data_IF_517361189124
#
_entry.id   IF_517361189124
#
_cell.length_a   1.000
_cell.length_b   1.000
_cell.length_c   1.000
_cell.angle_alpha   90.00
_cell.angle_beta   90.00
_cell.angle_gamma   90.00
#
_symmetry.space_group_name_H-M   'P 1'
#
loop_
_entity.id
_entity.type
_entity.pdbx_description
1 polymer ?
#
# COMPACT_ATOMS: atom_id res chain seq x y z
N UNK A 1 -8.88 44.62 -30.07
CA UNK A 1 -8.03 43.15 -30.06
C UNK A 1 -7.31 43.35 -28.14
N UNK A 2 -8.12 42.46 -27.84
CA UNK A 2 -7.99 42.20 -26.22
C UNK A 2 -6.78 41.29 -26.13
N UNK A 3 -5.91 41.93 -24.57
CA UNK A 3 -4.29 41.28 -24.12
C UNK A 3 -4.99 41.43 -22.75
N UNK A 4 -6.16 40.48 -22.10
CA UNK A 4 -5.84 40.56 -20.54
C UNK A 4 -5.94 38.73 -20.45
N UNK A 5 -5.54 38.68 -19.51
CA UNK A 5 -5.03 37.25 -18.86
C UNK A 5 -3.62 37.01 -19.28
N UNK A 6 -2.67 38.24 -18.75
CA UNK A 6 -1.19 37.03 -18.11
C UNK A 6 -0.75 37.33 -16.01
N UNK A 7 -2.00 37.34 -15.55
CA UNK A 7 -1.52 37.80 -14.05
C UNK A 7 -2.62 36.84 -13.38
N UNK A 8 -2.88 35.71 -13.13
CA UNK A 8 -2.93 34.61 -12.26
C UNK A 8 -2.60 33.38 -12.77
N UNK A 9 -1.69 32.40 -12.22
CA UNK A 9 -1.31 31.72 -10.70
C UNK A 9 0.11 31.53 -10.96
N UNK A 10 0.65 32.12 -9.80
CA UNK A 10 1.68 32.28 -9.34
C UNK A 10 1.96 31.26 -7.82
N UNK A 11 1.29 30.59 -7.77
CA UNK A 11 0.94 29.40 -6.47
C UNK A 11 0.63 27.73 -6.91
N UNK A 12 2.16 27.47 -7.14
CA UNK A 12 1.91 25.89 -7.07
C UNK A 12 3.48 25.87 -7.76
N UNK A 13 4.32 25.86 -6.86
CA UNK A 13 5.71 25.40 -6.58
C UNK A 13 5.73 23.88 -5.64
N UNK A 14 6.66 22.80 -6.71
CA UNK A 14 6.46 21.56 -5.79
C UNK A 14 5.29 20.57 -6.25
N UNK A 15 5.04 20.00 -7.15
CA UNK A 15 5.22 18.29 -7.71
C UNK A 15 6.02 18.38 -8.87
N UNK A 16 7.49 18.49 -9.20
CA UNK A 16 9.14 18.13 -9.85
C UNK A 16 8.93 17.00 -10.07
N UNK A 17 9.52 16.27 -11.04
CA UNK A 17 9.93 14.99 -11.60
C UNK A 17 9.60 13.50 -11.02
N UNK A 18 8.29 13.06 -11.66
CA UNK A 18 8.87 12.04 -12.89
C UNK A 18 8.23 12.39 -14.38
N UNK A 19 9.48 12.70 -15.52
CA UNK A 19 9.34 12.87 -16.62
C UNK A 19 8.30 11.62 -17.38
N UNK A 20 7.22 11.96 -17.81
CA UNK A 20 6.64 10.56 -18.89
C UNK A 20 5.57 11.93 -19.87
N UNK A 21 6.84 12.20 -20.83
CA UNK A 21 5.51 12.91 -21.76
C UNK A 21 5.07 11.83 -22.64
N UNK A 22 3.60 11.90 -22.68
CA UNK A 22 2.73 11.24 -23.72
C UNK A 22 1.75 12.04 -24.37
N UNK A 23 1.94 12.89 -25.22
CA UNK A 23 1.14 13.66 -26.01
C UNK A 23 0.31 12.27 -26.61
N UNK A 24 -1.07 12.11 -26.18
CA UNK A 24 -2.12 11.56 -26.98
C UNK A 24 -2.97 12.31 -27.07
N UNK A 25 -3.35 12.85 -28.04
CA UNK A 25 -4.27 13.77 -29.53
C UNK A 25 -5.43 12.60 -29.43
N UNK A 26 -6.61 12.55 -28.78
CA UNK A 26 -7.63 12.09 -28.81
C UNK A 26 -8.68 13.19 -29.16
N UNK A 27 -8.74 13.77 -30.51
CA UNK A 27 -10.30 14.43 -30.68
C UNK A 27 -11.26 13.29 -31.42
N UNK A 28 -12.28 13.38 -30.28
CA UNK A 28 -13.47 12.92 -30.90
C UNK A 28 -14.26 12.11 -29.88
N UNK A 29 -15.43 12.65 -29.27
CA UNK A 29 -16.75 11.89 -28.90
C UNK A 29 -17.19 11.42 -27.10
N UNK A 30 -17.31 12.26 -26.61
CA UNK A 30 -18.60 12.42 -26.03
C UNK A 30 -19.35 11.11 -25.03
N UNK A 31 -19.70 10.97 -24.06
CA UNK A 31 -20.02 10.93 -22.86
C UNK A 31 -19.78 9.47 -22.19
N UNK A 32 -19.18 9.78 -21.25
CA UNK A 32 -18.94 8.55 -20.01
C UNK A 32 -20.09 8.74 -18.97
N UNK A 33 -20.63 7.61 -18.29
CA UNK A 33 -22.05 7.92 -17.78
C UNK A 33 -20.96 8.41 -16.56
N UNK A 34 -21.78 8.65 -15.46
CA UNK A 34 -21.32 9.67 -14.18
C UNK A 34 -21.14 8.46 -13.00
N UNK A 35 -21.35 6.93 -13.86
CA UNK A 35 -21.33 5.77 -12.76
C UNK A 35 -20.29 4.79 -13.46
N UNK A 36 -19.04 5.00 -13.41
CA UNK A 36 -18.02 4.18 -14.77
C UNK A 36 -17.38 3.61 -12.97
N UNK A 37 -18.18 2.65 -12.51
CA UNK A 37 -17.51 1.53 -11.86
C UNK A 37 -16.45 0.79 -12.51
N UNK A 38 -15.31 0.77 -11.38
CA UNK A 38 -14.10 0.38 -11.61
C UNK A 38 -14.52 -1.08 -12.03
N UNK A 39 -13.71 -1.78 -13.34
CA UNK A 39 -13.39 -3.18 -13.32
C UNK A 39 -13.18 -4.12 -12.10
N UNK A 40 -13.77 -4.51 -11.23
CA UNK A 40 -12.80 -5.84 -10.01
C UNK A 40 -12.67 -6.90 -10.83
N UNK A 41 -11.18 -7.47 -10.24
CA UNK A 41 -10.77 -8.58 -10.50
C UNK A 41 -9.09 -8.70 -11.05
N UNK A 42 -8.70 -9.89 -10.44
CA UNK A 42 -7.40 -10.23 -11.12
C UNK A 42 -7.07 -10.17 -12.64
N UNK A 43 -6.38 -9.11 -12.76
CA UNK A 43 -6.83 -8.98 -14.44
C UNK A 43 -5.54 -9.59 -14.93
N UNK A 44 -5.13 -9.52 -16.49
CA UNK A 44 -4.23 -10.09 -16.97
C UNK A 44 -3.26 -8.54 -16.97
N UNK A 45 -2.23 -8.32 -17.58
CA UNK A 45 -1.26 -6.89 -17.86
C UNK A 45 -1.88 -5.85 -18.35
N UNK A 46 -2.72 -6.41 -19.43
CA UNK A 46 -3.15 -5.86 -19.80
C UNK A 46 -4.72 -5.17 -19.31
N UNK A 47 -4.93 -5.91 -18.49
CA UNK A 47 -6.40 -5.46 -17.80
C UNK A 47 -5.85 -4.32 -16.59
N UNK A 48 -5.00 -4.59 -15.94
CA UNK A 48 -4.05 -3.60 -15.13
C UNK A 48 -4.12 -2.24 -15.92
N UNK A 49 -3.29 -1.89 -16.61
CA UNK A 49 -3.25 -1.08 -16.89
C UNK A 49 -4.33 -0.27 -17.44
N UNK A 50 -5.20 -0.66 -18.31
CA UNK A 50 -6.75 -0.15 -18.77
C UNK A 50 -7.48 0.62 -16.48
N UNK A 51 -7.65 -0.64 -15.97
CA UNK A 51 -8.45 -0.05 -14.62
C UNK A 51 -7.29 0.84 -14.29
N UNK A 52 -5.42 0.80 -14.07
CA UNK A 52 -5.11 2.22 -13.24
C UNK A 52 -5.80 3.52 -14.21
N UNK A 53 -5.45 3.19 -15.62
CA UNK A 53 -6.06 4.50 -16.26
C UNK A 53 -7.62 5.06 -16.13
N UNK A 54 -8.52 4.75 -15.89
CA UNK A 54 -9.60 4.63 -15.40
C UNK A 54 -9.77 5.44 -13.98
N UNK A 55 -9.04 4.50 -13.36
CA UNK A 55 -9.52 4.77 -11.49
C UNK A 55 -8.55 5.99 -11.89
N UNK A 56 -7.62 6.43 -12.17
CA UNK A 56 -6.64 7.37 -11.83
C UNK A 56 -7.46 8.53 -12.80
N UNK A 57 -8.29 8.34 -13.69
CA UNK A 57 -9.26 9.82 -14.07
C UNK A 57 -10.76 9.79 -13.16
N UNK A 58 -11.06 9.00 -12.56
CA UNK A 58 -12.18 8.55 -11.48
C UNK A 58 -11.49 9.81 -10.17
N UNK A 59 -10.10 9.74 -9.82
CA UNK A 59 -10.12 10.16 -8.64
C UNK A 59 -9.75 11.54 -9.09
N UNK A 60 -9.00 11.67 -10.30
CA UNK A 60 -8.81 13.16 -10.76
C UNK A 60 -10.18 14.33 -10.58
N UNK A 61 -11.24 13.42 -11.32
CA UNK A 61 -12.89 14.15 -11.23
C UNK A 61 -13.69 13.70 -9.80
N UNK A 62 -13.38 12.96 -9.15
CA UNK A 62 -13.78 12.61 -7.49
C UNK A 62 -12.32 12.40 -6.52
N UNK A 63 -11.88 13.48 -6.36
CA UNK A 63 -10.51 12.85 -5.23
C UNK A 63 -11.44 11.90 -3.90
N UNK A 64 -12.68 12.25 -3.35
CA UNK A 64 -12.91 11.62 -2.66
C UNK A 64 -13.77 10.19 -2.62
N UNK A 65 -13.48 9.43 -4.31
CA UNK A 65 -14.06 8.47 -4.14
C UNK A 65 -13.24 7.15 -3.80
N UNK A 66 -13.73 6.82 -2.69
CA UNK A 66 -13.01 5.79 -1.79
C UNK A 66 -12.94 4.25 -2.49
N UNK A 67 -13.35 4.01 -3.44
CA UNK A 67 -13.06 3.10 -4.25
C UNK A 67 -12.22 3.15 -5.57
N UNK A 68 -12.25 4.11 -6.10
CA UNK A 68 -11.33 4.22 -7.31
C UNK A 68 -9.79 4.35 -5.94
N UNK A 69 -9.37 5.06 -5.19
CA UNK A 69 -8.42 4.95 -4.67
C UNK A 69 -7.89 3.70 -4.13
N UNK A 70 -8.71 2.71 -3.48
CA UNK A 70 -8.72 1.53 -2.95
C UNK A 70 -8.09 0.64 -4.53
N UNK A 71 -9.24 1.18 -5.59
CA UNK A 71 -8.37 0.02 -6.78
C UNK A 71 -6.71 0.42 -7.01
N UNK A 72 -6.39 1.89 -7.51
CA UNK A 72 -5.33 1.97 -7.69
C UNK A 72 -4.46 1.79 -6.60
N UNK A 73 -4.75 1.56 -5.60
CA UNK A 73 -3.83 0.87 -4.59
C UNK A 73 -3.30 -0.40 -5.08
N UNK A 74 -4.31 -1.18 -5.30
CA UNK A 74 -4.31 -2.72 -5.56
C UNK A 74 -3.58 -2.96 -6.82
N UNK A 75 -4.12 -1.98 -7.92
CA UNK A 75 -3.74 -2.59 -8.84
C UNK A 75 -2.20 -2.07 -9.02
N UNK A 76 -1.32 -0.90 -8.56
CA UNK A 76 -0.32 -0.74 -8.25
C UNK A 76 0.34 -1.48 -7.15
N UNK A 77 -0.18 -2.28 -6.48
CA UNK A 77 0.52 -3.08 -5.52
C UNK A 77 0.73 -4.53 -6.52
N UNK A 78 -0.27 -4.98 -7.22
CA UNK A 78 -0.23 -5.92 -8.01
C UNK A 78 0.78 -5.86 -9.21
N UNK A 79 1.19 -4.50 -9.87
CA UNK A 79 1.93 -3.94 -10.60
C UNK A 79 3.21 -3.70 -10.42
N UNK A 80 3.82 -4.04 -8.96
CA UNK A 80 4.82 -3.76 -7.90
C UNK A 80 5.24 -2.47 -8.13
N UNK A 81 4.13 -1.72 -8.47
CA UNK A 81 4.64 -0.07 -8.29
C UNK A 81 4.22 0.81 -6.86
N UNK A 82 5.03 0.29 -5.99
CA UNK A 82 4.91 0.27 -4.27
C UNK A 82 4.95 1.83 -4.18
N UNK A 83 5.86 3.01 -4.63
CA UNK A 83 5.58 4.50 -4.11
C UNK A 83 3.97 4.83 -4.75
N UNK A 84 3.44 4.13 -5.65
CA UNK A 84 2.24 4.72 -6.20
C UNK A 84 1.21 4.53 -5.17
N UNK A 85 1.65 2.95 -4.78
CA UNK A 85 0.47 2.44 -3.88
C UNK A 85 0.22 2.84 -2.53
N UNK A 86 1.71 3.17 -2.45
CA UNK A 86 1.94 3.82 -1.03
C UNK A 86 1.22 5.14 -1.26
N UNK A 87 1.21 6.04 -1.89
CA UNK A 87 0.23 7.02 -2.28
C UNK A 87 -1.23 7.11 -2.71
N UNK A 88 -1.64 6.19 -3.05
CA UNK A 88 -3.21 5.49 -2.97
C UNK A 88 -3.78 5.09 -1.87
N UNK A 89 -3.21 4.49 -1.20
CA UNK A 89 -3.51 3.88 0.34
C UNK A 89 -3.51 5.05 1.08
N UNK A 90 -2.64 5.85 0.95
CA UNK A 90 -2.67 7.14 1.71
C UNK A 90 -3.86 8.22 1.46
N UNK A 91 -4.56 8.12 0.13
CA UNK A 91 -5.78 8.77 0.28
C UNK A 91 -6.99 7.67 0.58
N UNK A 92 -7.02 6.77 0.76
CA UNK A 92 -7.32 5.93 0.83
C UNK A 92 -7.90 5.97 2.93
N UNK A 93 -7.07 5.92 3.08
CA UNK A 93 -6.67 6.04 4.77
C UNK A 93 -6.62 7.45 5.17
N UNK A 94 -6.26 8.62 4.45
CA UNK A 94 -7.37 9.76 4.38
C UNK A 94 -8.66 9.85 4.73
N UNK A 95 -9.35 9.09 3.91
CA UNK A 95 -10.95 9.15 3.66
C UNK A 95 -11.66 8.11 4.75
N UNK A 96 -11.44 7.07 4.90
CA UNK A 96 -11.06 5.63 5.85
C UNK A 96 -9.81 5.60 6.88
N UNK A 97 -9.95 6.11 7.97
CA UNK A 97 -8.67 6.02 8.35
C UNK A 97 -8.46 4.89 9.66
N UNK A 98 -9.36 4.19 9.73
CA UNK A 98 -9.53 2.75 10.26
C UNK A 98 -9.61 1.52 9.71
N UNK A 99 -9.28 1.92 8.08
CA UNK A 99 -9.07 0.59 7.28
C UNK A 99 -7.73 -0.28 7.51
N UNK A 100 -7.83 -1.44 8.67
CA UNK A 100 -6.56 -2.13 8.46
C UNK A 100 -5.93 -3.37 7.89
N UNK A 101 -7.04 -3.49 6.59
CA UNK A 101 -6.23 -4.01 5.41
C UNK A 101 -5.51 -3.12 4.60
N UNK A 102 -6.31 -2.00 4.54
CA UNK A 102 -5.26 -0.72 4.05
C UNK A 102 -4.14 -0.51 4.14
N UNK A 103 -4.33 -0.76 5.81
CA UNK A 103 -2.74 -0.25 6.39
C UNK A 103 -1.83 -1.22 6.51
N UNK A 104 -2.58 -2.47 6.66
CA UNK A 104 -1.47 -3.75 6.48
C UNK A 104 -0.75 -3.82 4.91
N UNK A 105 -1.50 -3.19 3.74
CA UNK A 105 -1.46 -3.17 2.22
C UNK A 105 -0.25 -2.29 2.29
N UNK A 106 -0.70 -0.74 2.59
CA UNK A 106 0.06 0.17 2.39
C UNK A 106 2.03 -0.68 3.26
N UNK A 107 2.00 -1.12 4.52
CA UNK A 107 2.67 -1.25 5.22
C UNK A 107 3.87 -2.13 4.66
N UNK A 108 2.98 -3.23 3.52
CA UNK A 108 3.57 -4.17 2.70
C UNK A 108 4.64 -3.61 2.18
N UNK A 109 4.05 -2.70 1.16
CA UNK A 109 4.25 -1.45 0.21
C UNK A 109 5.53 -0.16 0.86
N UNK A 110 5.53 0.18 1.88
CA UNK A 110 6.89 1.00 2.73
C UNK A 110 7.56 0.25 2.99
N UNK A 111 7.71 -1.13 3.40
CA UNK A 111 8.81 -2.47 3.52
C UNK A 111 9.58 -2.60 2.37
N UNK A 112 8.64 -2.61 1.07
CA UNK A 112 9.27 -3.04 0.01
C UNK A 112 10.17 -1.88 -0.38
N UNK A 113 10.03 -0.36 -0.24
CA UNK A 113 10.56 0.63 -0.44
C UNK A 113 12.24 1.44 0.37
N UNK A 114 12.29 -0.15 1.49
CA UNK A 114 13.03 0.07 2.14
C UNK A 114 12.54 0.70 3.82
N UNK A 115 11.28 1.86 3.92
CA UNK A 115 10.45 2.32 4.65
C UNK A 115 10.16 1.88 5.68
N UNK A 116 11.17 0.62 6.55
CA UNK A 116 10.84 -0.10 7.61
C UNK A 116 9.71 0.93 8.95
N UNK A 117 10.28 1.84 9.56
CA UNK A 117 9.72 2.95 10.67
C UNK A 117 8.48 3.37 10.13
N UNK A 118 8.08 3.27 9.21
CA UNK A 118 6.70 3.68 8.59
C UNK A 118 5.99 2.22 8.72
N UNK A 119 6.62 1.13 8.03
CA UNK A 119 5.68 0.07 7.80
C UNK A 119 5.69 -0.80 8.92
N UNK A 120 5.58 -0.32 9.97
CA UNK A 120 5.86 -1.05 11.90
C UNK A 120 4.39 0.04 12.39
N UNK A 121 4.67 1.47 12.06
CA UNK A 121 3.78 2.07 12.41
C UNK A 121 2.58 1.93 11.96
N UNK A 122 2.33 1.57 10.39
CA UNK A 122 1.19 1.00 9.88
C UNK A 122 0.18 -0.58 10.47
N UNK A 123 1.37 -1.43 10.80
CA UNK A 123 1.24 -2.50 11.10
C UNK A 123 0.71 -2.88 12.67
N UNK A 124 1.64 -1.70 14.03
CA UNK A 124 0.68 -1.39 14.92
C UNK A 124 -0.22 -0.94 14.97
N UNK A 125 -0.59 0.32 14.11
CA UNK A 125 -1.99 1.11 13.86
C UNK A 125 -2.99 0.11 14.15
N UNK A 126 -3.36 -0.75 12.87
CA UNK A 126 -3.64 -2.14 12.13
C UNK A 126 -4.09 -3.09 13.51
N UNK A 127 -2.94 -3.20 13.97
CA UNK A 127 -2.96 -4.25 15.74
C UNK A 127 -3.52 -3.61 16.87
N UNK A 128 -3.70 -2.09 16.91
CA UNK A 128 -4.35 -1.09 17.66
C UNK A 128 -5.80 -1.07 17.90
N UNK A 129 -6.24 -1.28 16.51
CA UNK A 129 -7.21 -1.38 15.97
C UNK A 129 -7.95 -2.67 15.66
N UNK A 130 -7.82 -3.87 15.15
CA UNK A 130 -7.82 -5.24 15.45
C UNK A 130 -6.68 -5.80 15.82
N UNK A 131 -6.76 -6.28 16.66
CA UNK A 131 -5.72 -7.32 17.39
C UNK A 131 -5.35 -8.44 16.99
N UNK A 132 -6.60 -9.24 15.85
CA UNK A 132 -6.36 -10.18 15.73
C UNK A 132 -6.21 -10.41 14.01
N UNK A 133 -5.82 -8.93 13.81
CA UNK A 133 -5.71 -9.23 12.24
C UNK A 133 -4.23 -10.08 12.22
N UNK A 134 -4.12 -11.15 11.58
CA UNK A 134 -3.16 -12.16 11.20
C UNK A 134 -1.63 -11.52 10.64
N UNK A 135 -2.61 -11.00 9.13
CA UNK A 135 -1.35 -10.74 8.23
C UNK A 135 -0.73 -9.25 8.64
N UNK A 136 -1.03 -8.10 9.91
CA UNK A 136 0.00 -7.50 10.34
C UNK A 136 0.66 -7.69 11.19
N UNK A 137 0.46 -9.03 11.99
CA UNK A 137 0.96 -9.48 12.79
C UNK A 137 2.06 -10.07 12.26
N UNK A 138 1.44 -11.07 11.22
CA UNK A 138 2.73 -11.89 10.50
C UNK A 138 3.69 -10.81 9.99
N UNK A 139 3.19 -10.05 9.04
CA UNK A 139 4.57 -8.47 8.13
C UNK A 139 5.21 -7.81 8.95
N UNK A 140 4.57 -7.55 10.65
CA UNK A 140 5.20 -7.12 11.29
C UNK A 140 6.54 -7.99 12.14
N UNK A 141 6.22 -8.93 12.26
CA UNK A 141 7.26 -9.92 12.92
C UNK A 141 8.47 -10.31 11.75
N UNK A 142 7.90 -10.05 10.13
CA UNK A 142 8.80 -10.52 9.03
C UNK A 142 9.52 -9.01 9.18
N UNK A 143 9.16 -7.67 9.15
CA UNK A 143 10.51 -6.66 9.36
C UNK A 143 11.28 -7.13 10.14
N UNK A 144 10.64 -7.41 11.39
CA UNK A 144 11.87 -7.74 12.58
C UNK A 144 12.89 -8.47 12.32
N UNK A 145 12.14 -9.62 11.87
CA UNK A 145 13.44 -10.67 11.38
C UNK A 145 14.33 -10.93 10.16
N UNK A 146 13.77 -10.19 9.18
CA UNK A 146 14.42 -10.31 7.72
C UNK A 146 15.15 -9.32 7.59
N UNK A 147 14.15 -7.58 8.05
CA UNK A 147 14.86 -6.32 7.60
C UNK A 147 15.79 -5.55 8.57
N UNK A 148 15.25 -6.06 10.22
CA UNK A 148 16.05 -5.05 10.67
C UNK A 148 17.03 -5.99 11.96
N UNK A 149 16.71 -7.28 11.92
CA UNK A 149 17.77 -8.16 12.63
C UNK A 149 17.09 -8.44 14.20
N UNK A 150 16.38 -7.63 14.64
CA UNK A 150 15.12 -7.76 15.76
C UNK A 150 14.43 -8.60 16.09
N UNK A 151 15.26 -9.52 16.72
CA UNK A 151 15.10 -10.93 16.74
C UNK A 151 14.06 -10.80 18.11
N UNK A 152 14.53 -10.48 18.90
CA UNK A 152 13.73 -10.36 20.25
C UNK A 152 12.21 -10.02 20.27
N UNK A 153 12.41 -8.64 19.23
CA UNK A 153 10.59 -8.23 18.65
C UNK A 153 10.06 -8.80 17.49
N UNK A 154 10.69 -9.82 16.87
CA UNK A 154 10.04 -10.64 15.73
C UNK A 154 9.64 -11.37 16.83
N UNK A 155 10.10 -12.39 17.83
CA UNK A 155 9.43 -13.25 18.48
C UNK A 155 8.45 -12.97 19.11
N UNK A 156 8.45 -12.06 20.19
CA UNK A 156 7.05 -11.45 20.86
C UNK A 156 5.95 -11.08 19.86
N UNK A 157 6.04 -10.50 18.97
CA UNK A 157 4.75 -10.13 17.87
C UNK A 157 4.80 -11.84 17.17
N UNK A 158 5.34 -12.68 16.85
CA UNK A 158 5.03 -13.84 16.44
C UNK A 158 4.30 -14.85 17.21
N UNK A 159 4.79 -14.51 18.56
CA UNK A 159 4.14 -14.91 19.86
C UNK A 159 2.92 -14.42 20.48
N UNK A 160 2.48 -13.20 19.71
CA UNK A 160 1.19 -12.93 20.05
C UNK A 160 0.63 -13.62 18.55
N UNK A 161 1.24 -13.63 17.48
CA UNK A 161 0.01 -14.12 16.07
C UNK A 161 -0.36 -15.55 16.54
N UNK A 162 0.71 -16.43 16.94
CA UNK A 162 0.74 -18.22 17.49
C UNK A 162 -0.57 -17.76 18.63
N UNK A 163 -0.62 -17.10 19.48
CA UNK A 163 -2.04 -17.10 20.28
C UNK A 163 -3.51 -17.29 19.48
N UNK A 164 -3.32 -16.64 18.46
CA UNK A 164 -5.01 -16.34 17.42
C UNK A 164 -5.02 -17.54 16.59
N UNK A 165 -3.64 -17.80 16.47
CA UNK A 165 -3.23 -19.06 15.10
C UNK A 165 -2.04 -20.23 15.30
N UNK A 166 -2.55 -21.15 15.87
CA UNK A 166 -1.59 -21.97 15.86
C UNK A 166 -0.91 -22.92 15.14
N UNK A 167 -2.04 -23.16 14.03
CA UNK A 167 -2.74 -24.65 13.53
C UNK A 167 -2.51 -24.17 11.79
N UNK A 168 -2.27 -23.20 11.60
CA UNK A 168 -2.06 -22.70 9.73
C UNK A 168 -0.79 -23.36 9.26
N UNK A 169 -0.41 -23.19 8.20
CA UNK A 169 0.88 -23.80 7.69
C UNK A 169 1.88 -22.26 7.67
N UNK A 170 1.14 -20.91 7.87
CA UNK A 170 1.83 -19.73 8.36
C UNK A 170 2.44 -20.04 9.76
N UNK A 171 1.12 -20.34 10.90
CA UNK A 171 1.62 -20.94 12.23
C UNK A 171 2.81 -21.45 11.98
N UNK A 172 3.14 -22.61 11.26
CA UNK A 172 3.73 -23.40 11.08
C UNK A 172 5.19 -23.41 10.43
N UNK A 173 5.08 -22.34 9.78
CA UNK A 173 6.62 -21.46 9.29
C UNK A 173 6.75 -20.57 10.38
N UNK A 174 6.45 -19.63 11.04
CA UNK A 174 6.51 -18.89 12.19
C UNK A 174 6.83 -20.02 13.55
N UNK A 175 6.82 -21.06 13.95
CA UNK A 175 7.31 -21.73 14.65
C UNK A 175 8.62 -22.01 13.77
N UNK A 176 9.00 -22.63 12.67
CA UNK A 176 10.04 -23.48 12.46
C UNK A 176 11.06 -21.82 12.33
N UNK A 177 11.02 -20.50 11.76
CA UNK A 177 11.72 -19.55 12.23
C UNK A 177 11.94 -19.00 13.32
N UNK A 178 10.92 -19.10 14.33
CA UNK A 178 11.82 -18.51 16.00
C UNK A 178 12.21 -19.95 16.19
N UNK A 179 12.31 -21.55 15.96
CA UNK A 179 13.02 -22.71 16.29
C UNK A 179 14.77 -22.17 15.81
N UNK A 180 14.79 -21.39 14.68
CA UNK A 180 15.77 -21.54 14.13
C UNK A 180 16.84 -20.35 15.07
N UNK A 181 16.02 -19.49 15.73
CA UNK A 181 16.58 -18.33 16.11
C UNK A 181 16.99 -18.70 17.52
N UNK A 182 16.28 -19.74 18.45
CA UNK A 182 16.90 -20.31 19.68
C UNK A 182 18.18 -20.90 19.42
N UNK A 183 19.03 -21.35 17.83
CA UNK A 183 19.87 -21.99 17.72
C UNK A 183 20.89 -20.93 17.20
N UNK A 184 20.59 -20.05 17.13
CA UNK A 184 21.62 -18.88 16.58
C UNK A 184 22.71 -18.23 17.98
N UNK A 185 24.05 -18.84 17.28
CA UNK A 185 25.12 -17.87 18.45
C UNK A 185 24.45 -17.00 19.29
N UNK A 186 25.24 -16.36 20.20
CA UNK A 186 24.70 -15.29 21.01
C UNK A 186 24.95 -14.09 20.28
N UNK A 187 25.90 -13.89 19.28
CA UNK A 187 26.55 -12.83 18.66
C UNK A 187 25.85 -12.02 17.80
N UNK A 188 24.53 -13.06 17.79
CA UNK A 188 23.54 -12.45 16.17
C UNK A 188 22.23 -11.95 17.37
N UNK A 189 22.00 -12.00 18.32
CA UNK A 189 20.94 -11.68 19.57
C UNK A 189 20.48 -10.28 19.49
N UNK A 190 21.65 -9.19 19.00
CA UNK A 190 21.54 -8.15 19.12
C UNK A 190 20.81 -7.15 18.00
#
# INVERSE_FOLDING_TARGET
MSKENLLTVAVALIVGMLGGYIIFNVAGNKNLPSNAAVPQGTGSPTDYQRRIVEAEKIVAQDPKNLQAWSQLGNDYFDTDQPQKAVNAYGKVLELDPNNVNVMTDQGIMYRKIGWYDKAIANFEKAQAIDPKHLQSLYNLGVVYYMDLKQYDKAKAVWTKYLQFDSTSPTAQQIKNDMANLTQMPGSFKK
#
